data_IF_354174567741
#
_entry.id   IF_354174567741
#
_cell.length_a   1.000
_cell.length_b   1.000
_cell.length_c   1.000
_cell.angle_alpha   90.00
_cell.angle_beta   90.00
_cell.angle_gamma   90.00
#
_symmetry.space_group_name_H-M   'P 1'
#
loop_
_entity.id
_entity.type
_entity.pdbx_description
1 polymer ?
#
# COMPACT_ATOMS: atom_id res chain seq x y z
N UNK A 1 32.39 1.27 -16.91
CA UNK A 1 31.43 0.68 -15.92
C UNK A 1 30.33 1.62 -15.26
N UNK A 2 29.41 2.33 -16.00
CA UNK A 2 28.34 3.20 -15.42
C UNK A 2 27.52 3.29 -14.10
N UNK A 3 28.23 3.31 -12.95
CA UNK A 3 27.66 3.28 -11.57
C UNK A 3 27.18 1.83 -11.13
N UNK A 4 27.12 1.43 -9.82
CA UNK A 4 26.58 0.10 -9.41
C UNK A 4 25.06 -0.14 -9.73
N UNK A 5 24.74 -1.15 -10.55
CA UNK A 5 23.32 -1.46 -10.89
C UNK A 5 22.55 -2.33 -9.84
N UNK A 6 22.29 -1.70 -8.69
CA UNK A 6 21.47 -2.30 -7.60
C UNK A 6 19.93 -2.12 -7.63
N UNK A 7 19.41 -1.19 -8.45
CA UNK A 7 17.96 -0.92 -8.57
C UNK A 7 17.20 -1.89 -9.54
N UNK A 8 17.15 -3.17 -9.17
CA UNK A 8 16.57 -4.27 -10.01
C UNK A 8 15.06 -4.50 -9.66
N UNK A 9 14.19 -3.61 -10.16
CA UNK A 9 12.72 -3.62 -9.84
C UNK A 9 11.84 -3.74 -11.14
N UNK A 10 10.54 -3.42 -11.03
CA UNK A 10 9.51 -3.46 -12.13
C UNK A 10 8.86 -4.88 -12.25
N UNK A 11 7.90 -5.18 -11.36
CA UNK A 11 7.14 -6.45 -11.32
C UNK A 11 5.61 -6.13 -11.38
N UNK A 12 4.84 -6.82 -12.24
CA UNK A 12 3.36 -6.61 -12.32
C UNK A 12 2.59 -7.22 -11.10
N UNK A 13 1.34 -6.77 -10.87
CA UNK A 13 0.52 -7.26 -9.72
C UNK A 13 0.00 -8.73 -9.95
N UNK A 14 -0.23 -9.44 -8.84
CA UNK A 14 -0.56 -10.90 -8.87
C UNK A 14 0.65 -11.88 -8.75
N UNK A 15 1.80 -11.40 -8.25
CA UNK A 15 3.05 -12.18 -8.10
C UNK A 15 3.65 -11.99 -6.66
N UNK A 16 4.42 -12.99 -6.18
CA UNK A 16 5.01 -12.97 -4.81
C UNK A 16 6.14 -11.88 -4.65
N UNK A 17 5.93 -10.93 -3.72
CA UNK A 17 6.87 -9.82 -3.45
C UNK A 17 7.38 -9.80 -1.97
N UNK A 18 8.59 -9.27 -1.76
CA UNK A 18 9.15 -9.06 -0.39
C UNK A 18 8.71 -7.65 0.11
N UNK A 19 9.28 -6.53 -0.38
CA UNK A 19 8.80 -5.14 -0.07
C UNK A 19 7.85 -4.53 -1.16
N UNK A 20 7.24 -3.36 -0.89
CA UNK A 20 6.38 -2.63 -1.89
C UNK A 20 7.14 -1.84 -3.01
N UNK A 21 8.42 -1.47 -2.80
CA UNK A 21 9.25 -0.81 -3.85
C UNK A 21 9.85 -1.71 -4.99
N UNK A 22 9.43 -2.98 -5.07
CA UNK A 22 9.81 -3.93 -6.16
C UNK A 22 8.78 -3.99 -7.34
N UNK A 23 7.46 -3.88 -7.08
CA UNK A 23 6.42 -3.88 -8.13
C UNK A 23 6.25 -2.50 -8.86
N UNK A 24 5.76 -2.55 -10.11
CA UNK A 24 5.38 -1.33 -10.90
C UNK A 24 4.25 -0.53 -10.16
N UNK A 25 3.13 -1.21 -9.83
CA UNK A 25 2.08 -0.67 -8.94
C UNK A 25 2.62 -0.92 -7.48
N UNK A 26 3.15 0.13 -6.83
CA UNK A 26 3.82 0.04 -5.49
C UNK A 26 2.80 -0.27 -4.34
N UNK A 27 2.55 -1.57 -4.23
CA UNK A 27 1.54 -2.15 -3.32
C UNK A 27 1.82 -3.66 -3.08
N UNK A 28 2.81 -4.02 -2.23
CA UNK A 28 3.02 -5.45 -1.83
C UNK A 28 1.95 -5.72 -0.73
N UNK A 29 0.98 -6.59 -1.04
CA UNK A 29 -0.19 -6.83 -0.17
C UNK A 29 0.00 -7.99 0.85
N UNK A 30 -0.15 -7.65 2.14
CA UNK A 30 0.04 -8.59 3.27
C UNK A 30 -1.22 -9.47 3.53
N UNK A 31 -1.05 -10.80 3.51
CA UNK A 31 -2.12 -11.78 3.85
C UNK A 31 -2.52 -11.92 5.38
N UNK A 32 -2.55 -10.81 6.13
CA UNK A 32 -3.01 -10.71 7.55
C UNK A 32 -2.05 -11.45 8.55
N UNK A 33 -1.00 -10.73 8.99
CA UNK A 33 0.06 -11.15 9.98
C UNK A 33 0.96 -12.40 9.62
N UNK A 34 0.51 -13.40 8.85
CA UNK A 34 1.35 -14.55 8.37
C UNK A 34 2.60 -14.17 7.48
N UNK A 35 2.54 -13.07 6.71
CA UNK A 35 3.64 -12.48 5.88
C UNK A 35 3.91 -13.04 4.44
N UNK A 36 3.16 -14.04 3.92
CA UNK A 36 3.27 -14.47 2.50
C UNK A 36 2.56 -13.37 1.63
N UNK A 37 3.36 -12.40 1.18
CA UNK A 37 2.87 -11.17 0.52
C UNK A 37 2.91 -11.24 -1.04
N UNK A 38 1.81 -10.80 -1.66
CA UNK A 38 1.61 -10.84 -3.14
C UNK A 38 1.19 -9.42 -3.63
N UNK A 39 1.80 -8.86 -4.70
CA UNK A 39 1.45 -7.48 -5.17
C UNK A 39 0.00 -7.33 -5.73
N UNK A 40 -0.51 -6.13 -5.49
CA UNK A 40 -1.89 -5.70 -5.79
C UNK A 40 -1.90 -4.26 -6.42
N UNK A 41 -3.11 -3.69 -6.56
CA UNK A 41 -3.29 -2.29 -7.04
C UNK A 41 -3.55 -1.30 -5.84
N UNK A 42 -3.39 0.01 -6.10
CA UNK A 42 -3.71 1.09 -5.12
C UNK A 42 -5.26 1.29 -4.94
N UNK A 43 -5.69 1.84 -3.79
CA UNK A 43 -7.13 1.96 -3.46
C UNK A 43 -7.91 3.10 -4.21
N UNK A 44 -9.20 2.82 -4.40
CA UNK A 44 -10.16 3.70 -5.12
C UNK A 44 -11.21 4.32 -4.16
N UNK A 45 -11.96 5.32 -4.66
CA UNK A 45 -12.94 6.11 -3.86
C UNK A 45 -13.98 5.25 -3.05
N UNK A 46 -14.07 5.53 -1.74
CA UNK A 46 -14.89 4.75 -0.74
C UNK A 46 -14.24 3.39 -0.27
N UNK A 47 -12.95 3.12 -0.54
CA UNK A 47 -12.24 1.91 -0.04
C UNK A 47 -11.21 2.26 1.08
N UNK A 48 -10.95 1.27 1.95
CA UNK A 48 -9.95 1.38 3.03
C UNK A 48 -8.48 1.46 2.49
N UNK A 49 -7.76 2.41 3.08
CA UNK A 49 -6.37 2.76 2.72
C UNK A 49 -5.48 3.04 3.97
N UNK A 50 -4.20 2.65 3.89
CA UNK A 50 -3.19 2.98 4.92
C UNK A 50 -2.74 4.45 4.66
N UNK A 51 -2.94 5.33 5.65
CA UNK A 51 -2.63 6.77 5.48
C UNK A 51 -1.09 7.13 5.45
N UNK A 52 -0.28 6.36 6.18
CA UNK A 52 1.20 6.42 6.17
C UNK A 52 1.77 5.17 5.41
N UNK A 53 2.97 5.29 4.84
CA UNK A 53 3.69 4.14 4.21
C UNK A 53 5.12 4.04 4.78
N UNK A 54 5.53 2.79 4.99
CA UNK A 54 6.91 2.44 5.41
C UNK A 54 7.76 2.04 4.16
N UNK A 55 8.92 1.43 4.43
CA UNK A 55 9.75 0.82 3.37
C UNK A 55 9.42 -0.71 3.41
N UNK A 56 8.21 -1.08 2.96
CA UNK A 56 7.75 -2.49 3.08
C UNK A 56 6.29 -2.77 2.72
N UNK A 57 5.80 -3.88 3.25
CA UNK A 57 4.48 -4.46 2.88
C UNK A 57 3.28 -3.75 3.59
N UNK A 58 2.17 -3.66 2.86
CA UNK A 58 0.96 -2.93 3.30
C UNK A 58 -0.24 -3.88 3.53
N UNK A 59 -0.99 -3.61 4.61
CA UNK A 59 -2.26 -4.33 4.92
C UNK A 59 -3.49 -3.81 4.07
N UNK A 60 -3.57 -2.50 3.82
CA UNK A 60 -4.57 -1.85 2.93
C UNK A 60 -3.74 -0.79 2.14
N UNK A 61 -3.52 -0.96 0.83
CA UNK A 61 -2.69 -0.02 0.03
C UNK A 61 -3.19 1.49 -0.05
N UNK A 62 -2.31 2.53 -0.24
CA UNK A 62 -2.75 3.96 -0.29
C UNK A 62 -3.64 4.35 -1.52
N UNK A 63 -4.25 5.55 -1.48
CA UNK A 63 -5.21 6.00 -2.52
C UNK A 63 -4.61 6.39 -3.92
N UNK A 64 -5.49 6.42 -4.94
CA UNK A 64 -5.12 6.77 -6.34
C UNK A 64 -4.71 8.27 -6.60
N UNK A 65 -4.21 8.58 -7.82
CA UNK A 65 -3.76 9.95 -8.19
C UNK A 65 -4.92 11.01 -8.14
N UNK A 66 -4.73 12.02 -7.28
CA UNK A 66 -5.78 13.04 -6.97
C UNK A 66 -6.67 12.81 -5.72
N UNK A 67 -6.68 11.59 -5.16
CA UNK A 67 -7.49 11.22 -3.97
C UNK A 67 -6.61 11.10 -2.68
N UNK A 68 -7.19 11.51 -1.55
CA UNK A 68 -6.53 11.44 -0.21
C UNK A 68 -7.00 10.20 0.61
N UNK A 69 -6.15 9.79 1.55
CA UNK A 69 -6.51 8.74 2.54
C UNK A 69 -7.07 9.45 3.82
N UNK A 70 -8.35 9.25 4.18
CA UNK A 70 -8.97 10.00 5.32
C UNK A 70 -8.86 9.21 6.67
N UNK A 71 -7.64 9.18 7.24
CA UNK A 71 -7.30 8.39 8.46
C UNK A 71 -7.55 9.09 9.80
N UNK A 72 -8.82 9.24 10.15
CA UNK A 72 -9.24 9.97 11.38
C UNK A 72 -9.48 9.11 12.67
N UNK A 73 -9.93 7.83 12.60
CA UNK A 73 -10.25 7.05 13.84
C UNK A 73 -10.17 5.52 13.55
N UNK A 74 -11.21 4.89 12.96
CA UNK A 74 -11.26 3.43 12.61
C UNK A 74 -10.70 2.39 13.65
N UNK A 75 -11.09 2.54 14.93
CA UNK A 75 -10.65 1.62 16.02
C UNK A 75 -11.89 1.12 16.84
N UNK A 76 -12.76 0.30 16.21
CA UNK A 76 -13.99 -0.27 16.86
C UNK A 76 -13.66 -1.59 17.64
N UNK A 77 -12.93 -1.43 18.76
CA UNK A 77 -12.40 -2.58 19.55
C UNK A 77 -11.06 -3.11 18.99
N UNK A 78 -9.97 -2.34 19.15
CA UNK A 78 -8.67 -2.67 18.51
C UNK A 78 -7.67 -3.56 19.32
N UNK A 79 -7.39 -4.75 18.77
CA UNK A 79 -6.38 -5.71 19.31
C UNK A 79 -5.20 -5.86 18.27
N UNK A 80 -5.48 -6.27 17.03
CA UNK A 80 -4.50 -6.34 15.92
C UNK A 80 -4.24 -4.92 15.28
N UNK A 81 -3.32 -4.83 14.31
CA UNK A 81 -3.04 -3.58 13.54
C UNK A 81 -4.16 -3.21 12.48
N UNK A 82 -5.37 -2.93 12.97
CA UNK A 82 -6.57 -2.61 12.14
C UNK A 82 -7.07 -1.18 12.50
N UNK A 83 -6.41 -0.24 11.82
CA UNK A 83 -6.62 1.22 11.96
C UNK A 83 -6.39 1.87 10.56
N UNK A 84 -7.46 2.16 9.79
CA UNK A 84 -7.31 2.65 8.38
C UNK A 84 -8.32 3.78 7.97
N UNK A 85 -7.88 4.65 7.05
CA UNK A 85 -8.76 5.70 6.46
C UNK A 85 -9.52 5.30 5.19
N UNK A 86 -10.37 6.19 4.68
CA UNK A 86 -11.15 5.92 3.42
C UNK A 86 -10.66 6.89 2.28
N UNK A 87 -10.54 6.38 1.05
CA UNK A 87 -10.16 7.19 -0.14
C UNK A 87 -11.25 8.20 -0.63
N UNK A 88 -10.95 9.51 -0.67
CA UNK A 88 -11.90 10.55 -1.18
C UNK A 88 -11.15 11.65 -2.00
N UNK A 89 -11.87 12.42 -2.82
CA UNK A 89 -11.25 13.41 -3.76
C UNK A 89 -11.10 14.84 -3.14
N UNK A 90 -10.10 14.92 -2.27
CA UNK A 90 -9.68 16.18 -1.56
C UNK A 90 -8.30 16.72 -2.07
N UNK A 91 -7.29 15.85 -2.30
CA UNK A 91 -5.94 16.27 -2.79
C UNK A 91 -5.78 16.56 -4.30
N UNK A 92 -6.48 17.59 -4.78
CA UNK A 92 -6.46 18.00 -6.22
C UNK A 92 -6.18 19.54 -6.36
N UNK A 93 -7.05 20.43 -5.81
CA UNK A 93 -6.81 21.89 -5.87
C UNK A 93 -7.20 22.58 -4.55
#
# INVERSE_FOLDING_TARGET
VPDPRGIIINLDEGELCLNSAQCKSNCCQHDTILSLSRCALKARENSECSAFTLYGVYYKCPCERGLTCEGDKSLVGSITNTNFGICHNVGRS
#
